data_IF_061625343132
#
_entry.id   IF_061625343132
#
_cell.length_a   1.000
_cell.length_b   1.000
_cell.length_c   1.000
_cell.angle_alpha   90.00
_cell.angle_beta   90.00
_cell.angle_gamma   90.00
#
_symmetry.space_group_name_H-M   'P 1'
#
loop_
_entity.id
_entity.type
_entity.pdbx_description
1 polymer ?
#
# COMPACT_ATOMS: atom_id res chain seq x y z
N UNK A 1 9.85 -5.90 -16.81
CA UNK A 1 9.25 -5.90 -15.26
C UNK A 1 9.36 -7.13 -14.54
N UNK A 2 9.34 -7.37 -13.41
CA UNK A 2 9.11 -8.45 -12.29
C UNK A 2 7.76 -7.98 -12.39
N UNK A 3 7.00 -9.26 -12.80
CA UNK A 3 5.28 -9.03 -12.23
C UNK A 3 5.50 -9.31 -10.60
N UNK A 4 4.37 -8.16 -10.36
CA UNK A 4 3.89 -8.35 -9.13
C UNK A 4 3.60 -9.22 -7.96
N UNK A 5 3.52 -10.15 -8.71
CA UNK A 5 3.57 -11.57 -7.99
C UNK A 5 4.97 -12.08 -7.51
N UNK A 6 5.54 -11.73 -8.62
CA UNK A 6 7.26 -12.30 -7.87
C UNK A 6 7.70 -11.12 -7.32
N UNK A 7 7.73 -10.16 -7.28
CA UNK A 7 7.78 -9.38 -6.21
C UNK A 7 7.25 -9.27 -4.66
N UNK A 8 5.89 -9.85 -4.51
CA UNK A 8 5.45 -10.62 -3.79
C UNK A 8 5.94 -11.72 -3.02
N UNK A 9 6.43 -12.81 -3.79
CA UNK A 9 7.15 -14.16 -3.53
C UNK A 9 8.62 -13.45 -2.72
N UNK A 10 9.45 -12.70 -3.44
CA UNK A 10 10.32 -12.14 -2.40
C UNK A 10 10.52 -10.92 -1.35
N UNK A 11 9.19 -10.73 -0.91
CA UNK A 11 9.21 -9.93 -0.02
C UNK A 11 8.89 -11.56 1.42
N UNK A 12 8.91 -10.80 2.83
CA UNK A 12 8.40 -11.94 3.71
C UNK A 12 7.29 -12.84 4.02
N UNK A 13 7.21 -14.00 4.15
CA UNK A 13 6.33 -14.48 4.20
C UNK A 13 4.81 -14.24 4.76
N UNK A 14 5.78 -13.10 5.78
CA UNK A 14 3.87 -12.36 6.04
C UNK A 14 3.64 -11.36 4.78
N UNK A 15 2.23 -10.76 5.19
CA UNK A 15 1.93 -10.06 4.35
C UNK A 15 2.72 -8.54 4.43
N UNK A 16 2.99 -8.07 3.24
CA UNK A 16 3.90 -6.98 3.18
C UNK A 16 2.83 -5.45 3.41
N UNK A 17 3.47 -4.62 4.19
CA UNK A 17 2.76 -3.38 4.86
C UNK A 17 2.59 -2.74 3.26
N UNK A 18 1.95 -1.61 2.81
CA UNK A 18 1.89 -0.62 1.96
C UNK A 18 3.07 -0.17 1.94
N UNK A 19 4.06 0.19 2.51
CA UNK A 19 5.26 0.54 3.05
C UNK A 19 5.95 0.01 2.52
N UNK A 20 6.17 -1.21 3.00
CA UNK A 20 6.88 -1.99 2.76
C UNK A 20 7.00 -2.35 1.31
N UNK A 21 5.91 -2.55 0.76
CA UNK A 21 5.33 -2.27 -1.31
C UNK A 21 6.60 -1.15 -1.38
N UNK A 22 6.19 0.06 -0.99
CA UNK A 22 7.42 1.16 -1.67
C UNK A 22 8.66 0.91 -1.92
N UNK A 23 8.60 0.50 -0.79
CA UNK A 23 10.34 0.22 -0.41
C UNK A 23 11.10 -0.85 -1.22
N UNK A 24 9.97 -1.95 -1.81
CA UNK A 24 10.71 -2.80 -2.75
C UNK A 24 10.41 -2.50 -4.16
N UNK A 25 9.58 -2.16 -4.33
CA UNK A 25 9.51 -1.07 -5.59
C UNK A 25 10.53 -0.08 -5.86
N UNK A 26 11.01 0.23 -4.94
CA UNK A 26 11.68 1.55 -4.98
C UNK A 26 13.52 0.90 -5.17
N UNK A 27 13.53 0.50 -4.54
CA UNK A 27 14.64 -0.80 -4.36
C UNK A 27 14.96 -1.50 -5.10
N UNK A 28 13.80 -2.25 -6.13
CA UNK A 28 14.12 -2.83 -7.37
C UNK A 28 14.47 -2.56 -8.72
N UNK A 29 13.94 -0.93 -8.78
CA UNK A 29 14.76 -0.17 -9.86
C UNK A 29 15.73 0.61 -9.47
N UNK A 30 16.08 0.63 -8.28
CA UNK A 30 17.53 1.61 -8.29
C UNK A 30 17.49 2.98 -7.57
N UNK A 31 15.96 2.97 -7.41
CA UNK A 31 15.48 4.51 -7.02
C UNK A 31 16.24 4.99 -5.45
N UNK A 32 16.80 5.70 -5.46
CA UNK A 32 17.02 6.37 -3.81
C UNK A 32 15.98 7.05 -3.30
N UNK A 33 16.28 7.19 -2.06
CA UNK A 33 14.75 8.39 -1.56
C UNK A 33 14.68 9.78 -2.23
N UNK A 34 15.97 9.95 -2.51
CA UNK A 34 16.58 12.01 -3.10
C UNK A 34 15.68 11.76 -4.39
N UNK A 35 15.84 10.77 -5.52
CA UNK A 35 15.41 10.33 -6.56
C UNK A 35 13.20 10.66 -6.40
N UNK A 36 12.98 9.60 -5.35
CA UNK A 36 11.97 9.84 -4.79
C UNK A 36 11.33 11.08 -4.59
N UNK A 37 11.68 12.23 -3.57
CA UNK A 37 11.80 13.46 -3.74
C UNK A 37 11.50 14.15 -4.69
N UNK A 38 12.69 14.04 -5.76
CA UNK A 38 12.74 14.61 -6.80
C UNK A 38 11.35 14.44 -7.48
N UNK A 39 10.89 13.15 -7.42
CA UNK A 39 10.00 12.70 -8.66
C UNK A 39 8.37 13.66 -7.71
N UNK A 40 8.19 13.33 -6.72
CA UNK A 40 6.98 12.98 -5.98
C UNK A 40 6.97 14.55 -5.23
N UNK A 41 7.91 15.11 -4.73
CA UNK A 41 8.00 16.54 -3.88
C UNK A 41 7.56 16.04 -2.62
N UNK A 42 7.71 14.73 -2.19
CA UNK A 42 7.29 14.48 -1.02
C UNK A 42 9.04 14.34 -0.45
N UNK A 43 8.97 14.71 0.74
CA UNK A 43 10.49 14.96 1.44
C UNK A 43 10.87 13.52 1.53
N UNK A 44 11.88 13.79 1.56
CA UNK A 44 12.81 12.24 2.11
C UNK A 44 12.48 11.64 3.53
N UNK A 45 12.58 12.61 4.40
CA UNK A 45 12.11 12.06 5.40
C UNK A 45 10.63 11.84 5.84
N UNK A 46 9.86 12.33 5.34
CA UNK A 46 8.41 11.47 4.68
C UNK A 46 8.45 10.30 4.69
N UNK A 47 8.94 10.17 3.43
CA UNK A 47 9.04 8.71 2.86
C UNK A 47 9.78 7.94 2.85
N UNK A 48 10.38 7.67 4.09
CA UNK A 48 11.10 7.21 4.84
C UNK A 48 9.97 6.64 5.74
N UNK A 49 9.10 7.89 6.34
CA UNK A 49 8.64 7.70 7.41
C UNK A 49 7.22 6.34 6.91
N UNK A 50 7.05 6.81 5.51
CA UNK A 50 5.93 6.41 5.09
C UNK A 50 6.64 4.90 4.88
N UNK A 51 7.55 4.56 4.28
CA UNK A 51 8.07 3.25 4.22
C UNK A 51 8.20 2.29 5.49
N UNK A 52 8.81 2.83 6.34
CA UNK A 52 8.12 2.10 8.22
C UNK A 52 7.08 2.02 8.38
N UNK A 53 6.26 2.44 7.88
CA UNK A 53 4.84 2.33 8.61
C UNK A 53 4.32 3.84 9.27
N UNK A 54 4.90 4.45 9.59
CA UNK A 54 4.77 6.09 10.82
C UNK A 54 3.85 6.53 10.32
N UNK A 55 4.04 6.66 8.80
CA UNK A 55 2.64 7.19 8.46
C UNK A 55 2.57 6.45 7.09
N UNK A 56 1.04 6.65 7.51
CA UNK A 56 0.22 5.58 6.42
C UNK A 56 -0.16 5.96 5.48
N UNK A 57 -0.27 5.17 4.45
CA UNK A 57 -0.34 5.04 2.93
C UNK A 57 -1.83 5.50 2.50
N UNK A 58 -2.29 6.85 2.50
CA UNK A 58 -3.71 7.38 2.11
C UNK A 58 -4.14 6.48 0.62
N UNK A 59 -4.93 7.16 0.44
CA UNK A 59 -5.52 6.95 -1.29
C UNK A 59 -4.78 7.71 -1.91
N UNK A 60 -4.65 9.12 -1.69
CA UNK A 60 -3.71 10.28 -2.29
C UNK A 60 -2.10 9.74 -2.39
N UNK A 61 -1.71 8.83 -1.54
CA UNK A 61 -0.03 8.85 -1.48
C UNK A 61 -0.40 7.25 -2.30
N UNK A 62 -1.28 6.43 -2.29
CA UNK A 62 -1.30 5.54 -2.99
C UNK A 62 -1.04 5.83 -4.44
N UNK A 63 -2.04 6.59 -5.25
CA UNK A 63 -2.01 7.13 -6.46
C UNK A 63 -0.76 7.59 -6.94
N UNK A 64 0.12 8.99 -5.83
CA UNK A 64 1.33 8.93 -6.02
C UNK A 64 2.36 7.94 -5.92
N UNK A 65 2.80 6.82 -5.30
CA UNK A 65 3.10 6.06 -5.96
C UNK A 65 3.28 5.23 -6.91
N UNK A 66 1.59 5.03 -7.34
CA UNK A 66 1.30 4.39 -8.24
C UNK A 66 1.27 4.52 -9.57
N UNK A 67 1.77 5.86 -9.93
CA UNK A 67 1.87 6.61 -11.13
C UNK A 67 3.90 6.69 -11.01
N UNK A 68 4.56 6.58 -9.84
CA UNK A 68 5.73 6.82 -9.71
C UNK A 68 6.71 5.26 -10.40
N UNK A 69 5.55 3.78 -9.94
CA UNK A 69 5.93 2.56 -10.22
C UNK A 69 5.42 2.17 -11.57
N UNK A 70 4.41 3.03 -12.42
CA UNK A 70 3.06 2.51 -13.42
C UNK A 70 2.30 1.27 -13.07
N UNK A 71 1.90 0.88 -12.10
CA UNK A 71 0.94 0.13 -11.15
C UNK A 71 -0.23 0.53 -10.99
N UNK A 72 -1.24 -0.27 -10.66
CA UNK A 72 -2.12 0.03 -9.92
C UNK A 72 -2.57 0.77 -8.29
N UNK A 73 -3.15 2.16 -8.10
CA UNK A 73 -2.97 1.96 -6.49
C UNK A 73 -3.38 0.63 -6.00
N UNK A 74 -4.50 0.19 -6.14
CA UNK A 74 -4.60 -0.93 -5.27
C UNK A 74 -3.88 -2.16 -5.05
N UNK A 75 -2.16 -1.78 -5.15
CA UNK A 75 -0.94 -2.84 -5.50
C UNK A 75 -0.90 -2.75 -3.88
N UNK A 76 -0.91 -1.02 -3.49
CA UNK A 76 -0.45 0.10 -1.96
C UNK A 76 -1.48 -0.21 -1.03
N UNK A 77 -2.84 -0.19 -1.65
CA UNK A 77 -3.86 -0.39 -0.58
C UNK A 77 -3.99 -1.61 -0.35
N UNK A 78 -4.32 -2.81 -0.91
CA UNK A 78 -4.35 -4.21 -0.40
C UNK A 78 -3.07 -4.91 -1.43
N UNK A 79 -2.03 -4.58 -0.91
CA UNK A 79 -0.83 -5.62 -1.49
C UNK A 79 -0.78 -6.90 -1.64
N UNK A 80 -1.63 -8.16 -1.02
CA UNK A 80 -1.94 -8.94 -1.13
C UNK A 80 -3.23 -9.40 -2.41
N UNK A 81 -3.70 -8.52 -2.77
CA UNK A 81 -5.01 -8.44 -3.91
C UNK A 81 -5.90 -8.95 -2.82
N UNK A 82 -6.22 -8.63 -1.29
CA UNK A 82 -7.39 -9.15 -0.30
C UNK A 82 -7.41 -8.10 -0.11
N UNK A 83 -8.44 -7.69 0.47
CA UNK A 83 -9.51 -6.73 1.25
C UNK A 83 -9.48 -7.47 2.87
N UNK A 84 -8.64 -7.31 3.81
CA UNK A 84 -8.58 -8.05 5.21
C UNK A 84 -9.84 -6.80 5.88
N UNK A 85 -10.82 -7.71 6.34
CA UNK A 85 -11.66 -6.62 7.05
C UNK A 85 -11.32 -6.51 8.65
N UNK A 86 -10.95 -5.14 9.23
CA UNK A 86 -10.97 -5.55 10.79
C UNK A 86 -11.83 -5.84 11.19
N UNK A 87 -12.01 -5.71 13.27
CA UNK A 87 -13.30 -5.84 13.89
C UNK A 87 -14.17 -5.14 13.32
N UNK A 88 -13.72 -3.72 13.08
CA UNK A 88 -14.79 -2.59 13.20
C UNK A 88 -15.63 -2.71 11.82
N UNK A 89 -14.84 -3.21 10.41
CA UNK A 89 -15.95 -3.66 9.30
C UNK A 89 -16.78 -4.90 9.33
N UNK A 90 -16.03 -6.09 10.21
CA UNK A 90 -17.22 -7.09 10.50
C UNK A 90 -18.12 -6.73 11.54
N UNK A 91 -17.92 -5.33 12.31
CA UNK A 91 -19.40 -5.04 13.17
C UNK A 91 -20.06 -4.23 12.82
N UNK A 92 -19.84 -3.47 11.31
CA UNK A 92 -20.66 -2.39 10.41
C UNK A 92 -21.31 -3.34 9.81
N UNK A 93 -20.69 -4.33 9.34
CA UNK A 93 -21.27 -5.42 8.30
C UNK A 93 -22.72 -5.80 9.38
N UNK A 94 -22.33 -6.71 10.04
CA UNK A 94 -23.65 -7.09 11.47
C UNK A 94 -24.65 -6.33 11.48
N UNK A 95 -24.46 -4.90 12.06
CA UNK A 95 -25.18 -3.94 12.01
C UNK A 95 -25.92 -3.89 10.65
N UNK A 96 -25.32 -3.66 9.62
CA UNK A 96 -25.99 -3.20 8.37
C UNK A 96 -26.92 -4.53 7.47
N UNK A 97 -26.47 -6.14 7.90
CA UNK A 97 -27.39 -7.24 8.10
C UNK A 97 -28.90 -6.93 8.90
N UNK A 98 -28.70 -6.91 9.87
CA UNK A 98 -29.97 -6.66 10.73
C UNK A 98 -30.52 -5.68 10.51
N UNK A 99 -30.18 -4.44 9.92
CA UNK A 99 -31.17 -3.62 9.39
C UNK A 99 -31.81 -3.92 8.53
N UNK A 100 -31.23 -4.64 7.26
CA UNK A 100 -31.75 -4.74 6.07
C UNK A 100 -32.66 -6.11 6.43
N UNK A 101 -32.46 -6.66 7.67
CA UNK A 101 -33.15 -7.72 7.95
C UNK A 101 -34.76 -7.48 8.36
N UNK A 102 -34.50 -5.94 8.94
CA UNK A 102 -35.87 -5.96 9.78
C UNK A 102 -36.62 -4.74 8.95
N UNK A 103 -35.35 -4.16 7.84
CA UNK A 103 -36.50 -2.89 6.66
C UNK A 103 -36.79 -3.81 5.57
#
# INVERSE_FOLDING_TARGET
MASLRKLLEELSPSDPSPGEMIRAFRKRIGMTLKDMENITHIQESNLSKIEKGKIGVTQHYAEIFAAVFDVSPLVFLYPNGEFKKSKEIVEVERRAKQFKKHG
#
